data_IF_074617662342
#
_entry.id   IF_074617662342
#
_cell.length_a   1.000
_cell.length_b   1.000
_cell.length_c   1.000
_cell.angle_alpha   90.00
_cell.angle_beta   90.00
_cell.angle_gamma   90.00
#
_symmetry.space_group_name_H-M   'P 1'
#
loop_
_entity.id
_entity.type
_entity.pdbx_description
1 polymer ?
#
# COMPACT_ATOMS: atom_id res chain seq x y z
N UNK A 1 3.13 -16.62 11.20
CA UNK A 1 3.03 -15.34 11.15
C UNK A 1 4.28 -14.94 10.71
N UNK A 2 5.14 -14.33 9.49
CA UNK A 2 6.56 -14.32 9.31
C UNK A 2 7.15 -15.28 8.58
N UNK A 3 6.48 -16.36 7.56
CA UNK A 3 6.93 -17.47 7.18
C UNK A 3 5.82 -17.63 5.31
N UNK A 4 5.14 -16.70 5.52
CA UNK A 4 3.94 -17.40 4.43
C UNK A 4 3.55 -16.00 3.30
N UNK A 5 3.96 -14.56 3.63
CA UNK A 5 4.20 -13.44 2.62
C UNK A 5 5.56 -13.40 2.42
N UNK A 6 6.26 -14.85 2.39
CA UNK A 6 7.13 -15.02 1.26
C UNK A 6 7.29 -16.03 -0.08
N UNK A 7 6.30 -16.34 0.31
CA UNK A 7 5.77 -17.56 -0.95
C UNK A 7 5.43 -17.05 -1.78
N UNK A 8 4.61 -15.46 -2.10
CA UNK A 8 4.40 -14.87 -3.37
C UNK A 8 5.23 -14.07 -3.98
N UNK A 9 6.27 -13.47 -3.12
CA UNK A 9 7.48 -12.97 -3.34
C UNK A 9 8.28 -13.68 -4.44
N UNK A 10 8.11 -15.03 -4.18
CA UNK A 10 9.88 -16.11 -4.56
C UNK A 10 9.10 -16.35 -6.16
N UNK A 11 8.23 -15.68 -6.83
CA UNK A 11 8.62 -16.32 -8.30
C UNK A 11 9.72 -15.57 -8.89
N UNK A 12 10.12 -14.42 -8.44
CA UNK A 12 10.48 -13.19 -9.30
C UNK A 12 11.90 -13.10 -8.90
N UNK A 13 12.46 -13.75 -7.83
CA UNK A 13 13.78 -13.50 -6.82
C UNK A 13 14.53 -14.62 -7.55
N UNK A 14 14.95 -14.34 -8.95
CA UNK A 14 15.81 -16.10 -9.41
C UNK A 14 17.39 -15.45 -9.70
N UNK A 15 18.07 -14.19 -9.76
CA UNK A 15 19.00 -13.74 -10.09
C UNK A 15 20.06 -12.80 -8.98
N UNK A 16 21.23 -12.92 -9.16
CA UNK A 16 22.12 -12.13 -8.35
C UNK A 16 22.38 -12.59 -7.01
N UNK A 17 22.60 -13.73 -6.79
CA UNK A 17 23.61 -14.45 -5.17
C UNK A 17 25.41 -14.61 -5.56
N UNK A 18 25.71 -12.76 -5.66
CA UNK A 18 27.32 -13.32 -4.53
C UNK A 18 27.98 -11.96 -4.52
N UNK A 19 27.63 -11.29 -3.24
CA UNK A 19 28.97 -10.32 -2.57
C UNK A 19 28.42 -10.26 -1.07
N UNK A 20 30.05 -10.53 -0.68
CA UNK A 20 30.56 -10.68 0.60
C UNK A 20 31.93 -9.83 0.73
N UNK A 21 32.27 -8.95 1.96
CA UNK A 21 31.21 -8.71 2.92
C UNK A 21 32.06 -8.25 3.90
N UNK A 22 31.51 -7.42 4.82
CA UNK A 22 32.09 -6.77 6.40
C UNK A 22 32.71 -5.71 6.30
N UNK A 23 32.94 -4.89 7.00
CA UNK A 23 32.13 -4.87 7.92
C UNK A 23 33.01 -3.91 9.44
N UNK A 24 31.74 -3.28 10.88
CA UNK A 24 32.29 -3.00 11.91
C UNK A 24 33.14 -1.49 11.56
N UNK A 25 32.88 -0.31 12.11
CA UNK A 25 32.56 -0.62 13.73
C UNK A 25 31.89 0.55 14.16
N UNK A 26 31.95 0.77 15.86
CA UNK A 26 31.25 1.70 16.35
C UNK A 26 32.04 3.02 17.15
N UNK A 27 31.79 3.35 18.20
CA UNK A 27 30.99 3.15 19.65
C UNK A 27 30.94 4.51 20.21
N UNK A 28 29.41 4.52 20.97
CA UNK A 28 28.57 5.08 21.92
C UNK A 28 29.22 6.33 22.77
N UNK A 29 28.10 7.13 23.58
CA UNK A 29 28.72 8.12 24.13
C UNK A 29 27.23 8.82 25.19
N UNK A 30 27.39 8.61 26.53
CA UNK A 30 26.50 9.05 27.11
C UNK A 30 27.23 9.43 29.07
N UNK A 31 27.01 10.17 29.62
CA UNK A 31 25.69 9.77 30.17
C UNK A 31 24.69 11.21 31.06
N UNK A 32 23.89 10.85 31.80
CA UNK A 32 23.50 11.86 32.95
C UNK A 32 22.50 13.09 33.61
N UNK A 33 21.26 13.33 33.40
CA UNK A 33 20.31 13.55 34.44
C UNK A 33 21.27 15.09 35.54
N UNK A 34 20.18 15.17 36.12
CA UNK A 34 19.04 14.95 36.95
C UNK A 34 17.65 15.59 37.57
N UNK A 35 16.68 14.74 37.62
CA UNK A 35 15.79 14.92 38.75
C UNK A 35 14.35 16.49 38.50
N UNK A 36 13.04 16.74 39.12
CA UNK A 36 12.18 16.18 39.91
C UNK A 36 11.04 16.74 40.44
N UNK A 37 9.71 16.48 40.68
CA UNK A 37 9.00 15.14 40.99
C UNK A 37 8.05 15.26 41.97
N UNK A 38 6.71 14.91 42.05
CA UNK A 38 5.75 14.76 43.11
C UNK A 38 4.21 14.17 42.28
N UNK A 39 3.77 12.60 42.62
CA UNK A 39 2.77 12.84 43.80
C UNK A 39 1.45 13.26 43.64
N UNK A 40 0.58 12.67 43.38
CA UNK A 40 -0.59 11.72 44.52
C UNK A 40 -1.75 11.15 43.75
N UNK A 41 -1.82 9.58 43.55
CA UNK A 41 -2.43 8.95 44.53
C UNK A 41 -3.52 8.94 45.07
N UNK A 42 -4.39 7.63 44.87
CA UNK A 42 -5.95 7.82 45.08
C UNK A 42 -6.05 6.38 44.59
N UNK A 43 -7.11 5.69 45.42
CA UNK A 43 -7.56 4.16 45.35
C UNK A 43 -9.10 3.54 44.72
N UNK A 44 -9.03 1.94 45.19
CA UNK A 44 -10.57 1.25 45.70
C UNK A 44 -11.78 1.58 43.85
N UNK A 45 -12.34 0.39 43.97
CA UNK A 45 -12.43 -0.98 43.59
C UNK A 45 -13.50 -1.65 43.60
N UNK A 46 -13.75 -2.89 43.62
CA UNK A 46 -14.97 -3.83 43.77
C UNK A 46 -15.42 -4.17 42.15
N UNK A 47 -15.76 -5.53 42.06
CA UNK A 47 -16.35 -6.61 42.17
C UNK A 47 -17.56 -6.76 41.93
N UNK A 48 -18.71 -7.66 41.66
CA UNK A 48 -18.43 -8.95 41.29
C UNK A 48 -19.35 -9.64 40.55
N UNK A 49 -19.42 -10.37 40.06
CA UNK A 49 -20.17 -11.70 38.87
C UNK A 49 -21.74 -11.13 38.75
N UNK A 50 -22.35 -11.64 37.36
CA UNK A 50 -22.98 -12.62 36.94
C UNK A 50 -24.73 -12.74 36.94
N UNK A 51 -25.59 -12.46 36.25
CA UNK A 51 -26.30 -13.65 36.64
C UNK A 51 -27.34 -13.53 35.23
N UNK A 52 -28.33 -14.59 34.85
CA UNK A 52 -28.86 -14.74 33.50
C UNK A 52 -30.79 -14.56 33.72
N UNK A 53 -31.33 -14.59 32.56
CA UNK A 53 -32.40 -14.87 32.26
C UNK A 53 -33.04 -13.02 31.89
N UNK A 54 -34.42 -13.57 30.61
CA UNK A 54 -34.75 -14.32 29.86
C UNK A 54 -36.03 -13.50 29.07
N UNK A 55 -35.91 -13.49 27.88
CA UNK A 55 -37.30 -12.81 27.33
C UNK A 55 -37.14 -12.77 25.63
N UNK A 56 -38.14 -13.87 25.16
CA UNK A 56 -38.21 -13.48 23.46
C UNK A 56 -38.83 -12.00 22.97
N UNK A 57 -38.13 -11.98 21.42
CA UNK A 57 -38.77 -12.07 20.44
C UNK A 57 -37.82 -11.28 19.34
N UNK A 58 -38.24 -11.49 18.21
CA UNK A 58 -37.44 -11.50 16.75
C UNK A 58 -36.51 -11.09 16.18
N UNK A 59 -35.90 -12.02 14.91
CA UNK A 59 -34.85 -11.64 14.35
C UNK A 59 -34.65 -10.53 14.09
N UNK A 60 -33.50 -10.08 14.35
CA UNK A 60 -32.11 -8.94 13.90
C UNK A 60 -31.40 -9.81 12.53
N UNK A 61 -32.21 -9.81 11.39
CA UNK A 61 -31.83 -10.36 10.28
C UNK A 61 -31.36 -9.42 9.63
N UNK A 62 -32.29 -8.16 10.08
CA UNK A 62 -32.03 -6.52 9.47
C UNK A 62 -31.02 -5.94 9.99
N UNK A 63 -29.03 -6.61 8.96
CA UNK A 63 -28.23 -5.58 8.90
C UNK A 63 -27.25 -6.02 7.73
N UNK A 64 -27.60 -7.27 7.59
CA UNK A 64 -26.29 -7.84 6.93
C UNK A 64 -25.47 -7.93 5.19
N UNK A 65 -26.04 -6.68 5.19
CA UNK A 65 -25.83 -5.96 3.33
C UNK A 65 -25.52 -4.49 3.62
N UNK A 66 -25.76 -3.62 4.43
CA UNK A 66 -25.44 -2.56 4.88
C UNK A 66 -24.69 -1.92 4.81
N UNK A 67 -23.21 -2.61 4.80
CA UNK A 67 -21.58 -1.86 4.77
C UNK A 67 -20.90 -2.82 4.25
N UNK A 68 -21.34 -3.08 3.18
CA UNK A 68 -20.18 -4.52 1.84
C UNK A 68 -19.78 -3.64 1.49
N UNK A 69 -18.61 -3.58 0.65
CA UNK A 69 -17.63 -3.03 -0.52
C UNK A 69 -17.46 -3.73 -1.62
N UNK A 70 -17.92 -3.85 -3.26
CA UNK A 70 -17.92 -4.65 -3.83
C UNK A 70 -17.04 -3.77 -4.83
N UNK A 71 -15.96 -4.61 -5.19
CA UNK A 71 -15.40 -3.73 -6.09
C UNK A 71 -14.70 -4.45 -7.81
N UNK A 72 -14.60 -4.57 -8.71
CA UNK A 72 -14.50 -5.11 -9.95
C UNK A 72 -12.91 -4.95 -10.23
N UNK A 73 -11.87 -5.85 -10.18
CA UNK A 73 -10.49 -5.64 -10.59
C UNK A 73 -10.45 -6.01 -12.28
N UNK A 74 -9.51 -4.97 -12.89
CA UNK A 74 -9.48 -5.21 -13.94
C UNK A 74 -8.50 -6.20 -14.43
N UNK A 75 -8.60 -7.56 -16.00
CA UNK A 75 -8.01 -7.97 -16.12
C UNK A 75 -6.49 -8.68 -15.92
N UNK A 76 -5.79 -7.09 -16.20
CA UNK A 76 -3.96 -7.06 -16.18
C UNK A 76 -3.66 -7.27 -14.50
N UNK A 77 -4.83 -6.88 -13.79
CA UNK A 77 -3.90 -7.35 -12.06
C UNK A 77 -4.39 -8.70 -11.57
N UNK A 78 -5.63 -9.46 -12.67
CA UNK A 78 -5.76 -10.98 -11.70
C UNK A 78 -4.81 -11.94 -13.18
N UNK A 79 -4.69 -11.22 -13.90
CA UNK A 79 -3.37 -12.19 -14.67
C UNK A 79 -4.03 -13.16 -15.19
N UNK A 80 -3.10 -14.45 -14.62
CA UNK A 80 -4.03 -15.65 -15.45
C UNK A 80 -4.21 -17.07 -14.49
N UNK A 81 -4.86 -16.09 -12.90
CA UNK A 81 -5.58 -16.63 -11.64
C UNK A 81 -6.98 -17.43 -12.05
N UNK A 82 -6.98 -18.55 -11.64
CA UNK A 82 -7.99 -19.29 -12.14
C UNK A 82 -9.34 -18.98 -10.51
N UNK A 83 -10.30 -19.62 -10.64
CA UNK A 83 -11.49 -19.69 -9.81
C UNK A 83 -10.71 -20.29 -8.25
N UNK A 84 -10.47 -21.45 -8.59
CA UNK A 84 -10.07 -21.83 -7.59
C UNK A 84 -8.97 -21.35 -6.62
N UNK A 85 -7.44 -20.27 -7.26
CA UNK A 85 -6.82 -19.12 -6.64
C UNK A 85 -7.40 -18.15 -5.97
N UNK A 86 -8.79 -17.95 -6.85
CA UNK A 86 -9.39 -16.59 -6.20
C UNK A 86 -10.07 -16.88 -5.37
N UNK A 87 -11.03 -17.91 -5.26
CA UNK A 87 -11.76 -18.57 -3.94
C UNK A 87 -10.54 -19.34 -2.78
N UNK A 88 -9.05 -19.23 -2.28
CA UNK A 88 -8.01 -19.51 -1.29
C UNK A 88 -8.09 -17.84 -1.43
N UNK A 89 -7.94 -17.36 -2.08
CA UNK A 89 -7.17 -15.82 -1.91
C UNK A 89 -8.39 -15.26 -1.07
N UNK A 90 -9.60 -15.40 -1.19
CA UNK A 90 -11.00 -15.08 -0.56
C UNK A 90 -10.64 -15.57 0.77
N UNK A 91 -10.62 -16.79 0.95
CA UNK A 91 -10.29 -17.72 2.31
C UNK A 91 -9.37 -16.50 2.99
N UNK A 92 -8.16 -16.50 2.86
CA UNK A 92 -6.98 -16.37 3.33
C UNK A 92 -6.91 -15.12 3.76
N UNK A 93 -7.63 -13.75 3.08
CA UNK A 93 -7.88 -12.73 3.13
C UNK A 93 -9.09 -11.96 4.13
N UNK A 94 -10.05 -12.83 4.21
CA UNK A 94 -10.70 -13.07 4.75
C UNK A 94 -12.31 -11.68 4.08
N UNK A 95 -11.83 -12.30 2.19
CA UNK A 95 -13.28 -11.46 1.73
C UNK A 95 -14.23 -12.48 1.65
N UNK A 96 -15.93 -11.99 1.29
CA UNK A 96 -16.85 -12.84 1.47
C UNK A 96 -16.88 -13.22 0.17
N UNK A 97 -16.10 -13.22 -0.89
CA UNK A 97 -15.99 -13.86 -2.04
C UNK A 97 -15.41 -12.94 -3.54
N UNK A 98 -14.50 -13.82 -4.02
CA UNK A 98 -14.32 -13.28 -5.31
C UNK A 98 -14.88 -14.00 -6.67
N UNK A 99 -15.20 -13.81 -7.70
CA UNK A 99 -15.64 -14.13 -9.01
C UNK A 99 -14.90 -13.47 -9.95
N UNK A 100 -14.12 -15.02 -10.49
CA UNK A 100 -13.82 -14.61 -12.37
C UNK A 100 -15.04 -14.24 -13.09
N UNK A 101 -14.73 -13.04 -13.56
CA UNK A 101 -15.99 -13.24 -14.70
C UNK A 101 -15.32 -13.90 -16.66
N UNK A 102 -16.17 -13.59 -17.11
CA UNK A 102 -16.18 -13.92 -18.49
C UNK A 102 -15.04 -13.24 -19.39
N UNK A 103 -14.64 -11.46 -19.14
CA UNK A 103 -13.57 -10.72 -19.67
C UNK A 103 -12.43 -10.75 -19.14
N UNK A 104 -12.21 -11.67 -17.77
CA UNK A 104 -11.15 -11.98 -16.94
C UNK A 104 -10.69 -10.78 -15.82
N UNK A 105 -11.75 -9.97 -15.84
CA UNK A 105 -11.99 -9.11 -14.67
C UNK A 105 -12.32 -9.94 -13.46
N UNK A 106 -12.16 -9.48 -12.35
CA UNK A 106 -12.58 -10.52 -10.95
C UNK A 106 -13.42 -9.52 -10.01
N UNK A 107 -14.40 -9.63 -9.79
CA UNK A 107 -15.40 -9.12 -8.72
C UNK A 107 -15.10 -9.76 -7.38
N UNK A 108 -15.11 -8.65 -6.56
CA UNK A 108 -14.55 -8.76 -4.94
C UNK A 108 -15.66 -8.16 -4.08
N UNK A 109 -16.18 -9.09 -3.14
CA UNK A 109 -16.95 -8.56 -2.46
C UNK A 109 -16.02 -8.61 -0.84
N UNK A 110 -16.50 -7.54 0.00
CA UNK A 110 -15.86 -7.60 0.92
C UNK A 110 -16.13 -6.34 2.65
N UNK A 111 -15.87 -6.74 3.79
CA UNK A 111 -16.65 -5.71 4.47
C UNK A 111 -16.12 -4.28 4.18
N UNK A 112 -16.65 -3.30 4.40
CA UNK A 112 -15.83 -2.31 4.59
C UNK A 112 -14.33 -1.97 5.42
N UNK A 113 -14.56 -2.48 6.61
CA UNK A 113 -12.82 -2.45 7.52
C UNK A 113 -12.49 -3.20 6.81
N UNK A 114 -12.13 -4.17 5.75
CA UNK A 114 -11.14 -4.93 5.10
C UNK A 114 -10.82 -4.36 4.05
N UNK A 115 -11.76 -3.69 3.59
CA UNK A 115 -11.61 -2.49 2.07
C UNK A 115 -10.00 -1.68 2.39
N UNK A 116 -10.68 -1.03 3.73
CA UNK A 116 -9.60 -0.12 4.09
C UNK A 116 -8.06 -0.43 4.71
N UNK A 117 -8.22 -2.07 5.00
CA UNK A 117 -7.16 -2.81 5.50
C UNK A 117 -6.71 -2.75 4.39
N UNK A 118 -7.17 -3.63 3.33
CA UNK A 118 -6.17 -3.60 1.96
C UNK A 118 -5.69 -2.53 1.22
N UNK A 119 -6.56 -1.19 1.40
CA UNK A 119 -6.14 -0.07 0.97
C UNK A 119 -4.94 0.64 1.48
N UNK A 120 -4.60 0.43 2.99
CA UNK A 120 -3.75 1.07 3.71
C UNK A 120 -2.65 -0.49 3.57
N UNK A 121 -2.52 -1.61 2.93
CA UNK A 121 -1.76 -2.41 2.66
C UNK A 121 -1.09 -1.98 1.20
N UNK A 122 -1.90 -1.42 0.36
CA UNK A 122 -1.62 -1.05 -1.11
C UNK A 122 -1.14 0.26 -1.01
N UNK A 123 -0.76 0.95 -0.14
CA UNK A 123 -0.58 2.35 0.03
C UNK A 123 0.46 2.42 0.66
N UNK A 124 1.15 1.06 1.65
CA UNK A 124 2.44 1.12 2.16
C UNK A 124 3.10 0.42 1.14
N UNK A 125 2.52 -0.69 0.38
CA UNK A 125 3.39 -1.28 -0.54
C UNK A 125 3.85 0.04 -1.42
N UNK A 126 3.08 0.92 -2.49
CA UNK A 126 3.42 2.09 -3.16
C UNK A 126 4.50 2.91 -2.62
N UNK A 127 4.15 3.46 -1.01
CA UNK A 127 4.96 4.40 -0.28
C UNK A 127 6.21 3.99 -0.59
N UNK A 128 6.14 2.38 -0.03
CA UNK A 128 8.09 1.69 -0.25
C UNK A 128 8.53 1.64 -1.19
N UNK A 129 7.53 1.63 -2.25
CA UNK A 129 8.35 1.33 -3.68
C UNK A 129 9.02 2.94 -4.01
N UNK A 130 8.15 3.95 -3.82
CA UNK A 130 8.75 5.27 -4.10
C UNK A 130 10.35 5.28 -3.17
N UNK A 131 10.36 4.94 -1.80
CA UNK A 131 10.64 5.24 -1.29
C UNK A 131 11.95 4.82 -1.73
N UNK A 132 12.66 3.41 -2.12
CA UNK A 132 13.32 2.29 -2.71
C UNK A 132 13.91 3.29 -4.39
N UNK A 133 13.33 4.06 -4.57
CA UNK A 133 13.60 4.77 -5.82
C UNK A 133 14.78 6.15 -5.42
N UNK A 134 14.72 6.77 -4.54
CA UNK A 134 15.39 7.66 -3.78
C UNK A 134 16.29 7.31 -3.97
N UNK A 135 17.43 8.34 -4.65
CA UNK A 135 18.62 7.81 -4.25
C UNK A 135 19.10 6.80 -5.13
N UNK A 136 18.84 6.02 -5.68
CA UNK A 136 19.05 4.23 -6.02
C UNK A 136 20.14 4.52 -7.06
N UNK A 137 20.44 2.97 -7.42
CA UNK A 137 21.96 3.17 -8.31
C UNK A 137 20.76 2.96 -10.10
N UNK A 138 19.52 2.94 -9.69
CA UNK A 138 18.89 3.09 -11.17
C UNK A 138 18.44 4.37 -11.14
N UNK A 139 18.31 5.39 -9.92
CA UNK A 139 17.72 6.56 -9.80
C UNK A 139 18.55 7.50 -9.47
N UNK A 140 20.03 7.35 -9.28
CA UNK A 140 20.92 8.38 -8.40
C UNK A 140 20.91 10.04 -8.93
N UNK A 141 19.26 10.31 -9.42
CA UNK A 141 19.12 12.12 -9.77
C UNK A 141 18.30 12.11 -8.81
N UNK A 142 17.08 11.57 -8.50
CA UNK A 142 16.11 11.21 -7.86
C UNK A 142 16.45 11.47 -6.16
N UNK A 143 16.09 12.63 -5.94
CA UNK A 143 16.45 13.19 -4.55
C UNK A 143 15.08 12.89 -3.31
N UNK A 144 14.04 13.69 -3.86
CA UNK A 144 12.65 12.77 -3.73
C UNK A 144 11.81 12.53 -4.30
N UNK A 145 10.49 11.86 -3.96
CA UNK A 145 9.38 11.63 -4.58
C UNK A 145 8.06 11.98 -3.41
N UNK A 146 7.58 13.32 -3.67
CA UNK A 146 5.80 13.45 -3.08
C UNK A 146 4.68 13.20 -4.25
N UNK A 147 3.92 12.50 -3.40
CA UNK A 147 2.35 12.32 -3.79
C UNK A 147 1.16 13.16 -2.84
N UNK A 148 -0.09 12.49 -3.50
CA UNK A 148 -1.13 13.43 -2.98
C UNK A 148 -1.70 11.59 -2.50
N UNK A 149 -2.54 12.18 -1.21
CA UNK A 149 -3.23 10.58 -0.99
C UNK A 149 -4.44 9.56 -1.62
N UNK A 150 -4.17 9.95 -3.21
CA UNK A 150 -4.89 9.06 -3.93
C UNK A 150 -3.71 8.45 -5.41
N UNK A 151 -2.84 8.90 -5.07
CA UNK A 151 -1.76 8.99 -5.96
C UNK A 151 -1.99 9.24 -7.45
N UNK A 152 -2.81 9.91 -8.34
CA UNK A 152 -2.89 11.03 -9.12
C UNK A 152 -2.21 11.92 -9.75
N UNK A 153 -1.31 11.82 -8.71
CA UNK A 153 -0.05 13.00 -8.98
C UNK A 153 0.89 12.81 -8.54
N UNK A 154 2.66 12.07 -8.99
CA UNK A 154 3.57 12.68 -7.98
C UNK A 154 4.55 13.49 -8.90
N UNK A 155 5.17 13.99 -7.83
CA UNK A 155 6.65 15.03 -8.35
C UNK A 155 7.97 14.75 -7.33
N UNK A 156 8.67 14.01 -8.48
CA UNK A 156 9.82 13.39 -8.85
C UNK A 156 10.75 14.88 -8.51
N UNK A 157 11.93 14.97 -7.74
CA UNK A 157 12.52 16.10 -7.21
C UNK A 157 14.09 15.86 -7.98
N UNK A 158 14.62 16.28 -9.27
CA UNK A 158 15.80 15.61 -9.59
C UNK A 158 16.68 16.56 -9.68
N UNK A 159 18.10 16.22 -9.53
CA UNK A 159 19.22 17.12 -9.67
C UNK A 159 19.41 17.35 -10.68
N UNK A 160 18.88 16.33 -12.07
CA UNK A 160 19.30 17.01 -13.43
C UNK A 160 18.62 18.24 -13.90
N UNK A 161 19.16 18.48 -15.28
CA UNK A 161 18.89 19.73 -15.84
C UNK A 161 17.87 18.87 -17.06
N UNK A 162 17.30 17.74 -17.56
CA UNK A 162 16.77 17.00 -17.95
C UNK A 162 16.83 15.31 -18.16
N UNK A 163 15.43 14.25 -18.63
CA UNK A 163 15.68 13.12 -18.01
C UNK A 163 16.34 12.13 -18.74
N UNK A 164 17.03 11.60 -17.64
CA UNK A 164 17.70 10.36 -18.23
C UNK A 164 16.76 9.49 -18.65
N UNK A 165 17.05 8.27 -19.42
CA UNK A 165 16.65 7.07 -20.09
C UNK A 165 15.92 6.25 -18.86
N UNK A 166 16.04 6.20 -17.42
CA UNK A 166 15.55 5.41 -16.45
C UNK A 166 14.25 6.33 -15.62
N UNK A 167 14.52 7.92 -15.92
CA UNK A 167 13.53 8.44 -14.87
C UNK A 167 12.45 8.69 -16.21
N UNK A 168 12.54 8.63 -17.28
CA UNK A 168 11.64 8.46 -18.54
C UNK A 168 10.72 7.66 -18.49
N UNK A 169 11.39 5.93 -18.31
CA UNK A 169 11.01 4.80 -18.06
C UNK A 169 10.01 4.78 -16.57
N UNK A 170 10.12 5.52 -15.61
CA UNK A 170 10.02 5.11 -14.44
C UNK A 170 8.42 6.07 -14.17
N UNK A 171 8.06 7.09 -15.19
CA UNK A 171 6.71 7.42 -15.14
C UNK A 171 5.64 6.34 -15.81
N UNK A 172 6.26 5.38 -16.36
CA UNK A 172 5.31 3.85 -16.19
C UNK A 172 4.71 2.84 -14.79
N UNK A 173 5.93 3.36 -14.22
CA UNK A 173 5.87 2.65 -12.87
C UNK A 173 4.47 3.56 -11.78
N UNK A 174 4.48 4.96 -11.63
CA UNK A 174 4.10 5.81 -11.65
C UNK A 174 2.49 5.46 -11.97
N UNK A 175 2.25 5.57 -12.70
CA UNK A 175 0.76 5.25 -13.81
C UNK A 175 0.40 4.04 -13.34
N UNK A 176 1.32 2.80 -13.22
CA UNK A 176 0.82 1.50 -12.42
C UNK A 176 0.22 1.97 -11.36
N UNK A 177 1.06 2.35 -10.48
CA UNK A 177 0.86 2.83 -8.79
C UNK A 177 -0.31 3.51 -8.60
N UNK A 178 -1.15 4.44 -9.64
CA UNK A 178 -2.51 5.35 -9.42
C UNK A 178 -3.21 4.11 -9.76
N UNK A 179 -3.50 3.87 -11.06
CA UNK A 179 -4.21 2.92 -11.78
C UNK A 179 -4.50 1.66 -10.77
N UNK A 180 -2.86 0.76 -9.66
CA UNK A 180 -3.33 0.41 -9.00
C UNK A 180 -4.20 0.28 -8.14
N UNK A 181 -3.92 1.65 -7.08
CA UNK A 181 -4.62 1.57 -5.93
C UNK A 181 -5.87 2.21 -6.21
N UNK A 182 -6.21 3.17 -7.43
CA UNK A 182 -7.76 2.97 -7.77
C UNK A 182 -9.00 1.99 -8.21
N UNK A 183 -8.02 0.99 -8.91
CA UNK A 183 -8.93 -0.11 -9.62
C UNK A 183 -9.38 -0.40 -7.92
N UNK A 184 -8.27 -0.84 -7.16
CA UNK A 184 -8.72 -1.76 -5.87
C UNK A 184 -9.59 -0.42 -4.40
N UNK A 185 -9.07 0.61 -4.86
CA UNK A 185 -10.12 1.18 -4.37
C UNK A 185 -11.97 1.55 -4.90
N UNK A 186 -11.91 0.90 -6.10
CA UNK A 186 -12.83 1.09 -6.86
C UNK A 186 -13.52 1.73 -7.29
N UNK A 187 -12.64 2.99 -7.87
CA UNK A 187 -12.99 3.59 -8.19
C UNK A 187 -12.52 4.17 -9.49
N UNK A 188 -12.80 4.94 -10.44
CA UNK A 188 -12.42 5.25 -11.98
C UNK A 188 -11.43 6.61 -12.04
N UNK A 189 -10.33 6.77 -12.45
CA UNK A 189 -9.81 7.55 -12.79
C UNK A 189 -9.12 7.64 -14.09
N UNK A 190 -9.32 9.07 -14.80
CA UNK A 190 -8.67 9.69 -16.09
C UNK A 190 -8.04 9.93 -16.53
N UNK A 191 -6.86 10.01 -15.37
CA UNK A 191 -5.53 10.88 -15.28
C UNK A 191 -4.53 10.81 -13.77
N UNK A 192 -3.31 10.16 -14.36
CA UNK A 192 -2.48 10.26 -13.12
C UNK A 192 -1.06 11.15 -14.00
N UNK A 193 -1.07 11.85 -13.04
CA UNK A 193 0.14 12.95 -13.64
C UNK A 193 1.39 12.91 -12.60
N UNK A 194 2.44 13.12 -13.88
CA UNK A 194 3.68 13.22 -12.97
C UNK A 194 4.54 14.21 -13.35
N UNK A 195 4.84 15.16 -12.20
CA UNK A 195 5.90 16.26 -12.76
C UNK A 195 7.52 16.22 -12.21
N UNK A 196 8.26 16.31 -13.11
CA UNK A 196 9.67 16.18 -12.86
C UNK A 196 10.32 17.58 -12.46
N UNK A 197 10.75 17.72 -11.31
CA UNK A 197 11.35 19.16 -11.17
C UNK A 197 12.90 19.49 -10.77
N UNK A 198 13.36 19.84 -11.17
CA UNK A 198 14.80 20.58 -11.27
C UNK A 198 15.30 21.04 -9.16
N UNK A 199 15.66 20.23 -8.50
CA UNK A 199 16.18 20.40 -7.17
C UNK A 199 16.71 21.84 -7.07
N UNK A 200 17.05 22.49 -7.76
CA UNK A 200 18.09 23.74 -7.60
C UNK A 200 17.61 24.77 -8.01
N UNK A 201 16.61 25.11 -9.32
CA UNK A 201 15.47 25.97 -9.40
C UNK A 201 13.99 25.88 -9.10
N UNK A 202 13.81 24.94 -8.61
CA UNK A 202 12.06 24.62 -8.66
C UNK A 202 11.20 24.73 -9.60
N UNK A 203 11.90 24.53 -10.71
CA UNK A 203 10.83 24.70 -11.93
C UNK A 203 10.85 22.83 -12.36
N UNK A 204 9.80 22.86 -13.24
CA UNK A 204 9.18 21.54 -13.95
C UNK A 204 10.03 21.61 -15.13
N UNK A 205 10.88 20.39 -14.87
CA UNK A 205 12.13 19.92 -16.35
C UNK A 205 10.86 19.42 -17.40
N UNK A 206 9.65 18.69 -16.76
CA UNK A 206 8.94 17.90 -17.58
C UNK A 206 7.68 17.45 -17.07
N UNK A 207 6.13 17.59 -17.59
CA UNK A 207 5.19 16.90 -17.31
C UNK A 207 4.33 16.01 -17.88
N UNK A 208 3.89 14.71 -17.84
CA UNK A 208 3.35 14.19 -18.29
C UNK A 208 2.17 13.83 -17.72
N UNK A 209 1.35 12.91 -18.56
CA UNK A 209 0.02 12.71 -18.20
C UNK A 209 -0.47 10.93 -18.84
N UNK A 210 -0.75 10.18 -17.68
CA UNK A 210 -1.28 9.28 -18.43
C UNK A 210 -2.45 8.88 -19.12
N UNK A 211 -3.72 10.14 -19.57
CA UNK A 211 -4.67 9.91 -20.54
C UNK A 211 -3.91 10.18 -21.76
N UNK A 212 -2.51 11.02 -22.02
CA UNK A 212 -2.03 11.40 -23.16
C UNK A 212 -1.14 9.97 -23.81
N UNK A 213 -1.34 8.67 -23.30
CA UNK A 213 -1.00 7.48 -23.62
C UNK A 213 -2.21 6.37 -24.02
N UNK A 214 -2.25 6.95 -25.65
CA UNK A 214 -3.43 5.98 -26.59
C UNK A 214 -3.15 5.61 -27.36
#
# INVERSE_FOLDING_TARGET
MKRIFSMMLACCMLFLLSACGGGADEPAGSPAEPAAGGTQAAADDSAQSAEADGGSSQSIEADKGLLDVTITIPADFVGESTQEDLDALAEENGFKSVTLNEDGTATYVMGKSKHNELMQEISDEIDAGLEEMVGSEEFPSITAIETNGDYTQFRVTIESETLGLNESLSVMAFYLYGGMYHAFNGTQIENVNVQFINAATGEIVEETNSKDIG
#
